data_IF_905999070439
#
_entry.id   IF_905999070439
#
_cell.length_a   1.000
_cell.length_b   1.000
_cell.length_c   1.000
_cell.angle_alpha   90.00
_cell.angle_beta   90.00
_cell.angle_gamma   90.00
#
_symmetry.space_group_name_H-M   'P 1'
#
loop_
_entity.id
_entity.type
_entity.pdbx_description
1 polymer ?
#
# COMPACT_ATOMS: atom_id res chain seq x y z
N UNK A 1 -4.76 -18.09 -2.72
CA UNK A 1 -3.61 -17.85 -1.53
C UNK A 1 -2.48 -16.98 -2.21
N UNK A 2 -1.40 -17.38 -3.44
CA UNK A 2 -0.64 -17.08 -3.69
C UNK A 2 -0.85 -15.53 -4.10
N UNK A 3 -1.48 -15.08 -4.74
CA UNK A 3 -2.09 -13.38 -4.76
C UNK A 3 -1.80 -12.45 -3.56
N UNK A 4 -2.66 -12.84 -2.62
CA UNK A 4 -2.53 -12.06 -1.55
C UNK A 4 -1.09 -11.74 -0.93
N UNK A 5 -0.24 -13.09 -1.22
CA UNK A 5 1.25 -12.86 -0.23
C UNK A 5 2.30 -12.41 -1.72
N UNK A 6 2.15 -12.57 -2.60
CA UNK A 6 2.74 -11.80 -3.19
C UNK A 6 2.50 -10.07 -3.73
N UNK A 7 0.85 -9.84 -3.15
CA UNK A 7 0.74 -8.55 -3.13
C UNK A 7 1.65 -8.12 -1.90
N UNK A 8 1.33 -9.05 -0.83
CA UNK A 8 1.89 -8.35 0.71
C UNK A 8 3.64 -8.19 0.48
N UNK A 9 3.92 -9.23 -0.16
CA UNK A 9 5.49 -9.05 -0.45
C UNK A 9 5.66 -7.92 -1.09
N UNK A 10 5.71 -7.63 -2.28
CA UNK A 10 5.35 -5.99 -3.14
C UNK A 10 5.02 -4.97 -2.22
N UNK A 11 4.12 -5.07 -1.57
CA UNK A 11 3.94 -4.01 -0.56
C UNK A 11 5.00 -3.63 0.27
N UNK A 12 5.54 -5.18 0.95
CA UNK A 12 6.51 -4.67 1.73
C UNK A 12 7.74 -4.03 1.39
N UNK A 13 8.43 -4.38 -0.44
CA UNK A 13 9.27 -4.02 -1.13
C UNK A 13 9.16 -2.46 -1.56
N UNK A 14 7.86 -2.19 -1.95
CA UNK A 14 7.45 -0.65 -1.67
C UNK A 14 7.98 0.48 -0.63
N UNK A 15 7.20 -0.28 0.61
CA UNK A 15 7.77 0.62 1.80
C UNK A 15 9.30 0.44 2.22
N UNK A 16 10.08 -0.73 1.67
CA UNK A 16 10.97 -0.56 2.17
C UNK A 16 12.24 0.44 3.06
N UNK A 17 12.23 1.71 1.86
CA UNK A 17 13.02 2.69 1.91
C UNK A 17 12.30 3.10 3.49
N UNK A 18 11.43 3.59 3.87
CA UNK A 18 11.05 4.08 5.04
C UNK A 18 11.55 3.61 6.17
N UNK A 19 11.55 4.30 7.47
CA UNK A 19 11.69 3.92 8.74
C UNK A 19 10.40 2.61 9.02
N UNK A 20 11.41 1.96 9.73
CA UNK A 20 10.78 1.37 10.66
C UNK A 20 9.38 1.48 11.84
N UNK A 21 9.67 2.45 12.32
CA UNK A 21 8.96 3.23 13.20
C UNK A 21 7.55 3.36 12.15
N UNK A 22 7.36 3.98 10.80
CA UNK A 22 6.56 4.07 10.21
C UNK A 22 6.03 2.51 9.42
N UNK A 23 6.80 2.16 8.39
CA UNK A 23 6.81 1.21 7.23
C UNK A 23 5.88 -0.24 8.02
N UNK A 24 5.93 -0.78 9.43
CA UNK A 24 4.71 -1.90 9.56
C UNK A 24 3.78 -0.93 9.62
N UNK A 25 3.04 -0.31 10.14
CA UNK A 25 2.18 0.84 10.37
C UNK A 25 1.39 0.93 9.19
N UNK A 26 2.31 1.32 7.96
CA UNK A 26 2.00 1.46 6.56
C UNK A 26 1.20 0.38 6.05
N UNK A 27 2.11 -0.34 6.05
CA UNK A 27 1.87 -1.83 5.11
C UNK A 27 0.90 -2.40 5.93
N UNK A 28 0.59 -2.83 6.88
CA UNK A 28 -0.58 -3.21 7.61
C UNK A 28 -1.98 -2.49 7.37
N UNK A 29 -1.94 -1.05 7.44
CA UNK A 29 -3.05 -0.47 7.42
C UNK A 29 -3.45 -0.83 5.66
N UNK A 30 -2.49 -0.83 4.51
CA UNK A 30 -2.31 -0.58 3.33
C UNK A 30 -3.10 -1.68 3.04
N UNK A 31 -2.71 -3.40 3.58
CA UNK A 31 -2.54 -4.10 3.16
C UNK A 31 -4.76 -4.76 3.87
N UNK A 32 -4.93 -4.38 5.23
CA UNK A 32 -6.10 -4.65 5.79
C UNK A 32 -7.14 -3.81 5.24
N UNK A 33 -7.05 -2.36 4.85
CA UNK A 33 -8.06 -1.80 3.99
C UNK A 33 -8.39 -2.13 2.39
N UNK A 34 -7.41 -2.61 2.22
CA UNK A 34 -7.47 -3.40 0.48
C UNK A 34 -8.03 -4.63 0.36
N UNK A 35 -7.59 -5.31 1.45
CA UNK A 35 -8.32 -6.90 1.71
C UNK A 35 -9.64 -7.28 2.02
N UNK A 36 -9.75 -6.48 3.31
CA UNK A 36 -11.54 -6.08 3.68
C UNK A 36 -12.32 -5.22 4.01
N UNK A 37 -11.85 -4.04 3.15
CA UNK A 37 -12.57 -2.68 2.48
C UNK A 37 -12.27 -2.82 1.33
N UNK A 38 -12.37 -1.35 0.74
CA UNK A 38 -12.33 -1.22 -0.87
C UNK A 38 -11.43 -0.72 -1.20
N UNK A 39 -10.46 -1.11 -2.56
CA UNK A 39 -9.71 -0.74 -3.01
C UNK A 39 -9.54 0.98 -3.41
N UNK A 40 -10.86 1.73 -3.15
CA UNK A 40 -10.67 3.07 -2.94
C UNK A 40 -10.68 4.03 -1.73
N UNK A 41 -11.22 3.30 -0.64
CA UNK A 41 -10.24 3.45 0.82
C UNK A 41 -8.86 3.48 0.96
N UNK A 42 -8.39 2.51 0.48
CA UNK A 42 -6.88 2.09 0.39
C UNK A 42 -6.22 3.34 -0.77
N UNK A 43 -6.34 3.48 -1.87
CA UNK A 43 -6.18 4.28 -2.81
C UNK A 43 -5.83 6.06 -1.87
N UNK A 44 -7.19 6.26 -1.57
CA UNK A 44 -7.37 7.56 -0.20
C UNK A 44 -6.68 7.17 0.31
N UNK A 45 -6.29 6.56 1.71
CA UNK A 45 -5.57 6.19 2.60
C UNK A 45 -3.80 6.73 2.01
N UNK A 46 -3.51 6.12 0.98
CA UNK A 46 -2.53 6.32 0.35
C UNK A 46 -2.18 8.10 -0.12
N UNK A 47 -2.82 8.35 -0.87
CA UNK A 47 -2.78 9.68 -1.24
C UNK A 47 -3.02 10.90 0.34
N UNK A 48 -3.64 10.39 1.57
CA UNK A 48 -3.38 11.05 2.49
C UNK A 48 -2.23 10.97 3.25
N UNK A 49 -1.33 9.49 3.35
CA UNK A 49 -0.17 9.57 3.28
C UNK A 49 1.04 10.26 2.72
N UNK A 50 0.61 10.28 1.54
CA UNK A 50 1.37 11.55 0.87
C UNK A 50 1.17 12.74 1.08
N UNK A 51 0.24 13.40 1.23
CA UNK A 51 -0.08 14.45 1.84
C UNK A 51 0.14 14.96 3.44
N UNK A 52 0.30 13.74 4.40
CA UNK A 52 0.78 13.99 5.61
C UNK A 52 2.50 14.32 5.62
N UNK A 53 3.25 13.97 3.88
CA UNK A 53 4.37 14.02 4.13
C UNK A 53 4.80 12.47 4.91
N UNK A 54 4.55 11.94 4.70
CA UNK A 54 5.09 10.19 5.47
C UNK A 54 5.41 9.63 4.37
N UNK A 55 5.36 9.54 3.06
CA UNK A 55 5.73 8.95 1.55
C UNK A 55 5.96 10.28 0.79
N UNK A 56 6.83 9.95 -0.02
CA UNK A 56 6.83 11.35 -1.52
C UNK A 56 6.04 10.73 -2.47
N UNK A 57 5.29 11.34 -3.60
CA UNK A 57 5.18 11.04 -5.00
C UNK A 57 5.56 9.79 -5.64
N UNK A 58 6.81 9.42 -5.30
CA UNK A 58 7.15 8.04 -6.18
C UNK A 58 6.86 7.45 -5.51
N UNK A 59 6.73 6.81 -4.44
CA UNK A 59 6.70 6.17 -3.58
C UNK A 59 4.90 5.63 -3.62
N UNK A 60 4.07 6.80 -3.59
CA UNK A 60 2.30 6.73 -3.69
C UNK A 60 2.02 6.65 -5.11
N UNK A 61 2.67 7.01 -6.08
CA UNK A 61 2.51 6.06 -7.33
C UNK A 61 2.55 4.95 -7.20
N UNK A 62 3.73 4.22 -6.83
CA UNK A 62 4.00 3.03 -6.82
C UNK A 62 3.07 2.02 -5.78
N UNK A 63 2.58 2.38 -5.03
CA UNK A 63 1.52 1.87 -3.88
C UNK A 63 0.23 1.66 -4.98
N UNK A 64 -0.20 2.89 -5.28
CA UNK A 64 -1.37 3.01 -6.44
C UNK A 64 -1.35 2.23 -7.26
N UNK A 65 -0.28 1.88 -8.01
CA UNK A 65 0.16 0.89 -9.14
C UNK A 65 -0.44 -0.23 -8.90
N UNK A 66 0.30 -0.76 -7.56
CA UNK A 66 0.83 -1.74 -6.76
C UNK A 66 -1.02 -1.88 -6.28
N UNK A 67 -1.90 -1.54 -6.03
CA UNK A 67 -3.31 -1.80 -5.56
C UNK A 67 -3.92 -1.77 -6.66
N UNK A 68 -3.95 -1.42 -7.92
CA UNK A 68 -4.51 -1.17 -8.83
C UNK A 68 -4.97 -2.66 -9.94
N UNK A 69 -3.32 -3.12 -9.85
CA UNK A 69 -2.84 -4.26 -10.10
C UNK A 69 -4.17 -5.75 -9.06
N UNK A 70 -3.27 -5.34 -7.80
CA UNK A 70 -4.48 -6.43 -6.85
C UNK A 70 -5.82 -6.15 -7.18
N UNK A 71 -6.31 -5.17 -7.44
CA UNK A 71 -7.57 -5.22 -7.46
C UNK A 71 -8.30 -6.27 -8.89
N UNK A 72 -7.30 -6.21 -10.39
CA UNK A 72 -7.78 -6.68 -11.27
C UNK A 72 -7.98 -8.06 -11.10
N UNK A 73 -6.97 -8.85 -9.87
CA UNK A 73 -7.20 -9.78 -9.61
C UNK A 73 -7.73 -10.58 -8.36
N UNK A 74 -8.61 -10.14 -7.91
CA UNK A 74 -9.38 -10.18 -6.39
C UNK A 74 -10.85 -9.74 -6.92
#
# INVERSE_FOLDING_TARGET
MRKNEEFNYMLGKVVEPLPDSVRGALKGSIYSIASKRSMKEAKDFVNRKKDEGIIDEEMRKKLIDLLSDYSKVR
#
